data_IF_941076320809
#
_entry.id   IF_941076320809
#
_cell.length_a   1.000
_cell.length_b   1.000
_cell.length_c   1.000
_cell.angle_alpha   90.00
_cell.angle_beta   90.00
_cell.angle_gamma   90.00
#
_symmetry.space_group_name_H-M   'P 1'
#
loop_
_entity.id
_entity.type
_entity.pdbx_description
1 polymer ?
#
# COMPACT_ATOMS: atom_id res chain seq x y z
N UNK A 1 9.80 0.45 0.57
CA UNK A 1 8.31 0.37 0.69
C UNK A 1 7.92 -0.88 1.49
N UNK A 2 7.19 -0.70 2.56
CA UNK A 2 6.76 -1.87 3.39
C UNK A 2 5.38 -2.32 2.91
N UNK A 3 5.19 -3.60 2.69
CA UNK A 3 3.87 -4.10 2.20
C UNK A 3 2.81 -3.98 3.30
N UNK A 4 3.10 -4.46 4.49
CA UNK A 4 2.11 -4.38 5.60
C UNK A 4 1.73 -2.92 5.87
N UNK A 5 2.70 -2.05 5.96
CA UNK A 5 2.41 -0.61 6.21
C UNK A 5 1.71 -0.01 4.99
N UNK A 6 2.18 -0.33 3.81
CA UNK A 6 1.55 0.21 2.57
C UNK A 6 0.11 -0.32 2.45
N UNK A 7 -0.10 -1.58 2.78
CA UNK A 7 -1.47 -2.16 2.70
C UNK A 7 -2.38 -1.48 3.73
N UNK A 8 -1.85 -1.19 4.90
CA UNK A 8 -2.68 -0.50 5.95
C UNK A 8 -3.12 0.87 5.43
N UNK A 9 -2.23 1.59 4.79
CA UNK A 9 -2.60 2.94 4.23
C UNK A 9 -3.68 2.77 3.16
N UNK A 10 -3.53 1.78 2.31
CA UNK A 10 -4.54 1.54 1.24
C UNK A 10 -5.82 0.97 1.86
N UNK A 11 -5.69 0.15 2.88
CA UNK A 11 -6.89 -0.44 3.55
C UNK A 11 -7.75 0.68 4.12
N UNK A 12 -7.14 1.69 4.72
CA UNK A 12 -7.92 2.83 5.29
C UNK A 12 -8.75 3.47 4.17
N UNK A 13 -8.18 3.57 2.98
CA UNK A 13 -8.91 4.16 1.83
C UNK A 13 -9.93 3.14 1.31
N UNK A 14 -9.63 1.86 1.45
CA UNK A 14 -10.56 0.80 0.97
C UNK A 14 -10.02 0.20 -0.34
N UNK A 15 -8.73 0.01 -0.42
CA UNK A 15 -8.12 -0.56 -1.67
C UNK A 15 -6.95 -1.49 -1.31
N UNK A 16 -6.44 -2.19 -2.29
CA UNK A 16 -5.28 -3.10 -2.04
C UNK A 16 -3.99 -2.27 -2.13
N UNK A 17 -3.02 -2.54 -1.29
CA UNK A 17 -1.76 -1.74 -1.33
C UNK A 17 -0.62 -2.55 -1.94
N UNK A 18 -0.02 -2.02 -2.98
CA UNK A 18 1.12 -2.73 -3.65
C UNK A 18 2.36 -1.84 -3.60
N UNK A 19 3.48 -2.40 -3.23
CA UNK A 19 4.74 -1.60 -3.15
C UNK A 19 5.55 -1.77 -4.44
N UNK A 20 5.86 -0.68 -5.09
CA UNK A 20 6.66 -0.74 -6.35
C UNK A 20 8.04 -0.14 -6.07
N UNK A 21 9.04 -0.97 -5.89
CA UNK A 21 10.41 -0.47 -5.59
C UNK A 21 10.42 0.12 -4.18
N UNK A 22 10.29 1.42 -4.06
CA UNK A 22 10.27 2.06 -2.72
C UNK A 22 9.03 2.98 -2.60
N UNK A 23 8.06 2.81 -3.48
CA UNK A 23 6.83 3.66 -3.42
C UNK A 23 5.61 2.81 -3.04
N UNK A 24 4.70 3.39 -2.29
CA UNK A 24 3.47 2.64 -1.88
C UNK A 24 2.27 3.18 -2.66
N UNK A 25 1.57 2.32 -3.36
CA UNK A 25 0.39 2.77 -4.16
C UNK A 25 -0.81 1.84 -3.90
N UNK A 26 -2.01 2.35 -4.07
CA UNK A 26 -3.23 1.53 -3.84
C UNK A 26 -3.86 1.16 -5.19
N UNK A 27 -4.31 -0.07 -5.33
CA UNK A 27 -4.94 -0.51 -6.61
C UNK A 27 -6.03 -1.55 -6.33
#
# INVERSE_FOLDING_TARGET
CNLARCQLSCKSLGLKGGCQGSFCTCG
#
